data_IF_583237861467
#
_entry.id   IF_583237861467
#
_cell.length_a   1.000
_cell.length_b   1.000
_cell.length_c   1.000
_cell.angle_alpha   90.00
_cell.angle_beta   90.00
_cell.angle_gamma   90.00
#
_symmetry.space_group_name_H-M   'P 1'
#
loop_
_entity.id
_entity.type
_entity.pdbx_description
1 polymer ?
#
# COMPACT_ATOMS: atom_id res chain seq x y z
N UNK A 1 23.18 -1.67 8.08
CA UNK A 1 21.49 -2.09 8.95
C UNK A 1 21.84 -3.58 9.36
N UNK A 2 21.92 -3.46 10.58
CA UNK A 2 21.84 -4.30 11.57
C UNK A 2 20.73 -5.29 11.06
N UNK A 3 20.69 -6.70 10.45
CA UNK A 3 19.48 -7.36 9.97
C UNK A 3 19.26 -8.10 11.44
N UNK A 4 20.27 -8.23 12.46
CA UNK A 4 20.46 -9.32 13.40
C UNK A 4 19.43 -8.92 14.48
N UNK A 5 18.31 -7.23 14.56
CA UNK A 5 17.35 -6.49 15.20
C UNK A 5 16.15 -6.53 14.50
N UNK A 6 15.37 -7.04 13.22
CA UNK A 6 14.48 -7.71 12.94
C UNK A 6 12.97 -8.08 13.96
N UNK A 7 12.36 -7.29 14.10
CA UNK A 7 10.91 -7.77 14.72
C UNK A 7 10.55 -8.80 13.54
N UNK A 8 10.58 -8.62 12.66
CA UNK A 8 9.86 -9.28 11.50
C UNK A 8 10.56 -10.79 11.37
N UNK A 9 10.62 -12.31 11.36
CA UNK A 9 11.20 -12.78 11.00
C UNK A 9 11.51 -13.23 9.42
N UNK A 10 12.66 -12.73 9.04
CA UNK A 10 12.86 -12.50 7.57
C UNK A 10 12.90 -14.35 7.20
N UNK A 11 12.17 -14.42 6.23
CA UNK A 11 12.03 -15.82 5.47
C UNK A 11 11.16 -15.28 4.30
N UNK A 12 11.36 -16.26 3.31
CA UNK A 12 9.76 -16.30 2.12
C UNK A 12 8.67 -16.31 2.68
N UNK A 13 8.03 -16.34 2.24
CA UNK A 13 6.17 -16.48 2.02
C UNK A 13 5.40 -16.25 1.01
N UNK A 14 4.69 -17.21 1.52
CA UNK A 14 3.21 -16.76 0.34
C UNK A 14 2.68 -16.04 0.45
N UNK A 15 1.39 -15.51 -0.93
CA UNK A 15 0.84 -14.33 -0.53
C UNK A 15 0.05 -14.57 0.70
N UNK A 16 -0.69 -15.95 0.89
CA UNK A 16 -1.94 -15.92 1.86
C UNK A 16 -0.88 -15.70 3.37
N UNK A 17 0.08 -15.83 3.50
CA UNK A 17 1.41 -15.90 5.00
C UNK A 17 1.10 -14.51 4.77
N UNK A 18 1.22 -13.54 3.98
CA UNK A 18 1.48 -12.39 3.90
C UNK A 18 0.28 -11.58 4.59
N UNK A 19 -1.13 -12.16 3.87
CA UNK A 19 -2.53 -11.74 4.85
C UNK A 19 -2.83 -11.33 5.66
N UNK A 20 -2.21 -12.83 6.55
CA UNK A 20 -2.41 -13.06 7.80
C UNK A 20 -1.14 -12.42 8.32
N UNK A 21 0.11 -12.57 7.99
CA UNK A 21 1.18 -11.47 8.59
C UNK A 21 0.71 -9.77 8.80
N UNK A 22 -0.03 -9.33 7.42
CA UNK A 22 -0.39 -7.97 7.95
C UNK A 22 -1.64 -8.13 8.85
N UNK A 23 -2.50 -8.80 9.04
CA UNK A 23 -3.33 -8.86 10.15
C UNK A 23 -3.04 -8.80 12.24
N UNK A 24 -1.66 -9.60 12.10
CA UNK A 24 -1.38 -9.43 13.13
C UNK A 24 0.14 -8.18 12.69
N UNK A 25 0.40 -7.43 12.07
CA UNK A 25 1.09 -5.99 12.60
C UNK A 25 -0.06 -5.36 12.51
N UNK A 26 -0.91 -5.01 11.89
CA UNK A 26 -1.84 -4.17 12.47
C UNK A 26 -2.65 -4.26 13.97
N UNK A 27 -2.75 -5.86 14.25
CA UNK A 27 -3.28 -5.76 15.71
C UNK A 27 -1.48 -4.88 16.68
N UNK A 28 -0.72 -5.66 16.63
CA UNK A 28 0.70 -5.16 17.29
C UNK A 28 0.51 -3.79 17.13
N UNK A 29 0.33 -2.74 16.24
CA UNK A 29 0.43 -1.71 15.90
C UNK A 29 -0.77 -0.94 15.63
N UNK A 30 -2.00 -0.87 16.37
CA UNK A 30 -3.10 -0.76 16.04
C UNK A 30 -3.36 0.99 15.89
N UNK A 31 -3.14 1.56 17.25
CA UNK A 31 -2.95 2.75 17.44
C UNK A 31 -2.25 3.78 16.24
N UNK A 32 -0.30 3.59 16.50
CA UNK A 32 0.03 4.05 15.05
C UNK A 32 -0.29 3.74 13.76
N UNK A 33 -0.64 2.86 13.51
CA UNK A 33 -1.47 2.59 12.11
C UNK A 33 -2.40 3.49 11.90
N UNK A 34 -3.51 3.34 12.66
CA UNK A 34 -4.95 3.74 12.78
C UNK A 34 -4.34 5.32 12.16
N UNK A 35 -3.57 6.34 12.96
CA UNK A 35 -3.01 7.47 13.11
C UNK A 35 -2.67 7.62 11.51
N UNK A 36 -1.41 6.78 10.59
CA UNK A 36 -1.27 7.00 9.40
C UNK A 36 -2.48 6.74 8.66
N UNK A 37 -3.27 5.80 8.58
CA UNK A 37 -4.71 5.51 7.66
C UNK A 37 -4.90 6.80 7.83
N UNK A 38 -5.73 7.22 9.10
CA UNK A 38 -6.48 8.64 8.89
C UNK A 38 -5.75 9.62 8.39
N UNK A 39 -4.20 10.38 8.82
CA UNK A 39 -3.45 11.32 7.68
C UNK A 39 -3.40 10.97 6.38
N UNK A 40 -3.45 9.82 6.14
CA UNK A 40 -3.19 9.58 4.48
C UNK A 40 -4.68 8.80 4.13
N UNK A 41 -5.86 8.65 4.47
CA UNK A 41 -6.68 8.17 3.61
C UNK A 41 -7.64 8.83 3.64
N UNK A 42 -8.09 9.60 4.79
CA UNK A 42 -9.14 10.70 5.20
C UNK A 42 -9.01 11.81 4.18
N UNK A 43 -7.59 12.58 4.11
CA UNK A 43 -7.53 13.75 3.24
C UNK A 43 -8.31 13.48 1.72
N UNK A 44 -7.88 12.20 1.35
CA UNK A 44 -8.51 11.32 -0.38
C UNK A 44 -9.40 11.36 -0.03
N UNK A 45 -10.10 10.62 0.57
CA UNK A 45 -11.51 10.33 0.69
C UNK A 45 -12.43 11.31 0.74
N UNK A 46 -12.22 12.68 1.55
CA UNK A 46 -12.52 13.89 1.31
C UNK A 46 -12.40 15.09 0.08
N UNK A 47 -11.49 14.42 -0.18
CA UNK A 47 -11.39 15.14 -1.81
C UNK A 47 -12.42 14.32 -2.92
N UNK A 48 -11.80 13.25 -2.94
CA UNK A 48 -13.36 12.28 -3.93
C UNK A 48 -14.26 12.67 -3.69
N UNK A 49 -14.60 12.95 -2.48
CA UNK A 49 -16.36 13.01 -1.82
C UNK A 49 -16.53 14.52 -2.50
N UNK A 50 -15.65 15.44 -2.16
CA UNK A 50 -15.82 17.03 -3.11
C UNK A 50 -15.94 17.29 -4.55
N UNK A 51 -14.77 16.17 -5.43
CA UNK A 51 -14.60 16.25 -6.66
C UNK A 51 -15.62 15.16 -7.40
N UNK A 52 -16.77 14.32 -6.71
CA UNK A 52 -17.12 13.49 -6.96
C UNK A 52 -18.73 14.24 -6.80
N UNK A 53 -18.92 14.78 -6.05
CA UNK A 53 -20.04 16.02 -5.51
C UNK A 53 -21.22 16.10 -6.36
N UNK A 54 -20.26 17.02 -7.29
CA UNK A 54 -20.95 18.10 -8.81
C UNK A 54 -21.43 17.06 -9.89
N UNK A 55 -20.87 15.38 -10.11
CA UNK A 55 -21.06 14.75 -10.97
C UNK A 55 -22.32 14.13 -10.36
N UNK A 56 -22.95 13.99 -8.88
CA UNK A 56 -23.74 13.01 -8.37
C UNK A 56 -25.20 13.75 -8.53
N UNK A 57 -25.93 14.02 -9.63
CA UNK A 57 -26.99 14.59 -9.34
C UNK A 57 -27.86 13.59 -8.87
N UNK A 58 -28.94 13.67 -7.86
CA UNK A 58 -29.83 12.70 -7.36
C UNK A 58 -30.62 11.84 -8.33
N UNK A 59 -30.81 12.46 -9.26
CA UNK A 59 -31.48 11.36 -10.89
C UNK A 59 -31.21 10.44 -11.51
N UNK A 60 -29.51 10.79 -11.14
CA UNK A 60 -29.30 9.35 -11.68
C UNK A 60 -29.01 8.08 -10.88
N UNK A 61 -29.11 8.62 -9.26
CA UNK A 61 -29.32 7.23 -8.59
C UNK A 61 -30.62 6.89 -8.89
N UNK A 62 -31.39 7.63 -9.14
CA UNK A 62 -32.69 6.71 -9.05
C UNK A 62 -32.54 4.77 -9.84
N UNK A 63 -31.66 4.90 -10.87
CA UNK A 63 -32.25 3.88 -11.59
C UNK A 63 -30.24 2.76 -11.24
N UNK A 64 -30.13 3.33 -10.51
CA UNK A 64 -28.95 2.43 -9.72
C UNK A 64 -27.64 3.13 -9.78
N UNK A 65 -26.64 2.84 -9.59
CA UNK A 65 -25.54 3.62 -9.63
C UNK A 65 -24.95 4.01 -10.68
N UNK A 66 -24.33 5.11 -11.45
CA UNK A 66 -23.89 5.45 -12.65
C UNK A 66 -22.64 4.65 -12.33
N UNK A 67 -22.37 4.02 -13.65
CA UNK A 67 -21.07 3.59 -14.48
C UNK A 67 -20.25 4.20 -14.16
N UNK A 68 -20.34 5.92 -14.77
CA UNK A 68 -19.67 7.12 -14.60
C UNK A 68 -18.94 6.84 -13.24
N UNK A 69 -19.78 7.56 -12.06
CA UNK A 69 -19.66 7.37 -10.80
C UNK A 69 -18.48 6.50 -10.38
N UNK A 70 -18.81 4.78 -10.42
CA UNK A 70 -17.92 3.86 -10.07
C UNK A 70 -16.35 4.17 -10.90
N UNK A 71 -16.37 4.67 -12.37
CA UNK A 71 -15.68 4.74 -13.25
C UNK A 71 -13.83 6.00 -12.77
N UNK A 72 -15.15 6.92 -12.11
CA UNK A 72 -14.36 8.30 -11.73
C UNK A 72 -13.84 7.73 -10.18
N UNK A 73 -14.62 7.52 -9.50
CA UNK A 73 -14.35 6.89 -8.10
C UNK A 73 -12.84 5.88 -8.15
N UNK A 74 -12.79 5.29 -8.99
CA UNK A 74 -11.51 3.94 -9.32
C UNK A 74 -10.28 4.65 -10.03
N UNK A 75 -10.76 5.67 -10.42
CA UNK A 75 -9.77 6.31 -11.44
C UNK A 75 -8.75 7.23 -10.12
N UNK A 76 -9.47 8.20 -9.52
CA UNK A 76 -9.49 9.01 -8.53
C UNK A 76 -8.45 8.16 -7.15
N UNK A 77 -9.07 7.10 -7.03
CA UNK A 77 -8.53 6.16 -5.71
C UNK A 77 -7.02 5.38 -6.30
N UNK A 78 -7.41 5.20 -7.76
CA UNK A 78 -6.07 4.28 -8.26
C UNK A 78 -5.01 5.29 -8.46
N UNK A 79 -5.31 6.64 -8.41
CA UNK A 79 -4.40 7.92 -8.23
C UNK A 79 -3.54 8.19 -7.48
N UNK A 80 -4.50 8.38 -6.42
CA UNK A 80 -4.15 8.76 -5.17
C UNK A 80 -3.78 7.76 -4.10
N UNK A 81 -3.70 6.36 -4.24
CA UNK A 81 -3.22 5.13 -3.52
C UNK A 81 -1.46 5.33 -2.95
N UNK A 82 -0.52 5.93 -3.92
CA UNK A 82 0.47 6.09 -3.36
C UNK A 82 0.88 7.27 -2.43
N UNK A 83 -0.12 7.91 -2.32
CA UNK A 83 -0.07 9.45 -1.63
C UNK A 83 -0.78 8.92 -0.10
N UNK A 84 -2.01 8.36 0.27
CA UNK A 84 -2.22 7.77 1.00
C UNK A 84 -1.52 7.24 1.76
N UNK A 85 -0.53 5.82 1.11
CA UNK A 85 -0.19 4.80 2.02
C UNK A 85 1.63 5.31 1.91
N UNK A 86 1.76 6.60 1.65
CA UNK A 86 2.70 7.16 2.17
C UNK A 86 3.34 7.17 3.66
N UNK A 87 2.61 7.93 4.40
CA UNK A 87 2.48 7.71 6.27
C UNK A 87 2.31 6.25 6.21
N UNK A 88 2.13 5.27 5.82
CA UNK A 88 1.95 4.14 6.18
C UNK A 88 3.05 3.58 6.05
N UNK A 89 3.84 3.46 5.02
CA UNK A 89 4.92 2.90 4.72
C UNK A 89 5.96 2.90 5.10
N UNK A 90 6.21 4.72 5.24
CA UNK A 90 7.31 5.37 6.44
C UNK A 90 7.56 5.00 7.83
N UNK A 91 6.43 5.11 8.02
CA UNK A 91 6.36 4.33 9.33
C UNK A 91 6.59 2.79 9.47
N UNK A 92 5.94 1.94 8.60
CA UNK A 92 6.54 0.63 8.79
C UNK A 92 7.66 0.46 8.62
N UNK A 93 8.41 0.85 7.80
CA UNK A 93 9.63 0.72 7.64
C UNK A 93 10.52 1.56 8.41
N UNK A 94 10.45 2.42 9.48
CA UNK A 94 11.01 2.68 10.57
C UNK A 94 10.59 1.66 11.67
N UNK A 95 9.60 1.16 11.85
CA UNK A 95 8.94 -0.08 13.17
C UNK A 95 9.37 -0.87 12.72
N UNK A 96 10.15 -1.35 11.77
CA UNK A 96 10.86 -3.15 11.73
C UNK A 96 12.09 -2.88 12.27
N UNK A 97 12.31 -1.61 12.70
CA UNK A 97 13.93 -1.37 13.25
C UNK A 97 13.77 -0.70 14.63
N UNK A 98 12.69 -0.37 14.95
CA UNK A 98 12.79 0.67 16.40
C UNK A 98 11.19 0.48 17.22
N UNK A 99 11.22 0.38 18.31
CA UNK A 99 10.36 -0.27 18.90
C UNK A 99 9.10 0.63 19.08
N UNK A 100 9.70 2.37 18.95
CA UNK A 100 8.68 3.51 18.85
C UNK A 100 8.92 4.23 18.20
N UNK A 101 9.12 4.47 16.73
CA UNK A 101 9.03 5.35 15.61
C UNK A 101 8.84 6.56 16.28
N UNK A 102 9.61 7.87 16.21
CA UNK A 102 9.30 9.08 16.53
C UNK A 102 8.82 9.13 15.49
N UNK A 103 7.44 10.15 16.01
CA UNK A 103 6.16 10.87 15.18
C UNK A 103 7.03 12.01 14.08
N UNK A 104 8.04 13.13 14.91
CA UNK A 104 8.54 13.81 14.25
C UNK A 104 9.60 13.29 12.69
N UNK A 105 10.23 12.18 13.28
CA UNK A 105 11.37 11.41 12.21
C UNK A 105 10.36 10.68 11.19
N UNK A 106 9.06 10.42 11.38
CA UNK A 106 8.16 9.92 10.15
C UNK A 106 7.83 11.51 9.11
N UNK A 107 7.35 12.14 10.07
CA UNK A 107 7.42 13.03 9.15
C UNK A 107 8.06 14.02 8.39
N UNK A 108 9.72 13.91 8.86
CA UNK A 108 10.48 14.76 8.39
C UNK A 108 11.03 13.62 7.15
N UNK A 109 11.00 12.31 7.56
CA UNK A 109 11.22 11.40 6.49
C UNK A 109 10.04 11.99 5.59
N UNK A 110 8.77 11.66 5.39
CA UNK A 110 7.79 11.95 4.51
C UNK A 110 8.10 13.30 3.75
N UNK A 111 7.99 14.01 4.39
CA UNK A 111 8.07 15.23 4.00
C UNK A 111 9.46 15.38 2.74
N UNK A 112 10.77 15.03 2.89
CA UNK A 112 11.97 14.69 2.36
C UNK A 112 11.79 14.06 1.40
N UNK A 113 10.41 13.55 1.03
CA UNK A 113 10.38 12.37 -0.10
C UNK A 113 9.67 12.61 -0.99
N UNK A 114 8.57 13.53 -0.11
CA UNK A 114 7.36 14.59 -1.13
C UNK A 114 7.81 14.82 -2.45
N UNK A 115 8.72 15.84 -2.84
CA UNK A 115 9.00 16.21 -4.01
C UNK A 115 9.45 14.91 -5.33
N UNK A 116 10.09 13.94 -4.66
CA UNK A 116 10.44 12.82 -5.19
C UNK A 116 8.98 11.89 -5.73
N UNK A 117 7.89 11.71 -4.64
CA UNK A 117 6.49 11.06 -4.79
C UNK A 117 5.98 12.03 -5.40
N UNK A 118 5.62 13.52 -5.48
CA UNK A 118 4.95 14.07 -6.35
C UNK A 118 5.33 13.60 -8.30
N UNK A 119 6.45 13.94 -8.00
CA UNK A 119 7.16 13.36 -9.39
C UNK A 119 6.89 12.38 -10.25
N UNK A 120 7.09 11.14 -9.72
CA UNK A 120 6.95 9.55 -9.68
C UNK A 120 5.46 9.14 -9.92
N UNK A 121 4.71 9.59 -8.61
CA UNK A 121 3.53 9.03 -8.22
C UNK A 121 2.46 9.90 -9.08
N UNK A 122 2.69 10.97 -8.43
CA UNK A 122 1.92 12.39 -9.40
C UNK A 122 1.38 11.98 -10.64
N UNK A 123 2.81 13.14 -11.24
CA UNK A 123 3.26 13.39 -12.44
C UNK A 123 3.19 12.30 -13.49
N UNK A 124 4.38 11.22 -13.25
CA UNK A 124 4.66 10.26 -14.00
C UNK A 124 3.28 9.32 -14.05
N UNK A 125 3.07 8.53 -13.09
CA UNK A 125 2.37 7.53 -13.35
C UNK A 125 0.61 8.21 -13.11
N UNK A 126 0.30 9.48 -12.50
CA UNK A 126 -0.73 10.14 -13.02
C UNK A 126 -0.92 10.12 -14.48
N UNK A 127 0.11 10.47 -15.43
CA UNK A 127 -0.38 10.39 -17.24
C UNK A 127 -0.39 9.57 -17.82
N UNK A 128 0.12 8.20 -16.86
CA UNK A 128 0.06 6.98 -17.38
C UNK A 128 -1.66 6.66 -17.19
N UNK A 129 -1.63 6.85 -15.75
CA UNK A 129 -3.20 6.23 -15.57
C UNK A 129 -4.74 7.35 -15.70
N UNK A 130 -4.07 8.20 -16.97
CA UNK A 130 -5.12 8.46 -17.69
C UNK A 130 -5.59 7.99 -19.04
N UNK A 131 -4.62 6.47 -19.10
CA UNK A 131 -5.38 5.58 -20.21
C UNK A 131 -5.36 4.18 -19.43
N UNK A 132 -6.56 3.89 -19.22
CA UNK A 132 -7.03 2.79 -18.48
C UNK A 132 -5.90 1.05 -19.25
N UNK A 133 -6.04 1.10 -20.19
CA UNK A 133 -5.13 0.26 -21.14
C UNK A 133 -4.12 0.31 -20.41
N UNK A 134 -3.22 1.12 -19.87
CA UNK A 134 -1.98 1.29 -19.24
C UNK A 134 -1.84 0.98 -17.38
N UNK A 135 -3.26 0.64 -16.93
CA UNK A 135 -3.29 0.48 -15.75
C UNK A 135 -2.89 -1.34 -15.73
N UNK A 136 -2.76 -2.19 -15.87
CA UNK A 136 -1.93 -3.16 -15.93
C UNK A 136 -0.38 -3.32 -15.56
N UNK A 137 0.24 -2.30 -16.93
CA UNK A 137 1.21 -2.46 -17.19
C UNK A 137 1.96 -1.07 -15.60
N UNK A 138 1.13 -0.25 -15.07
CA UNK A 138 1.75 0.40 -13.38
C UNK A 138 1.77 -0.48 -12.77
N UNK A 139 0.80 -1.86 -12.51
CA UNK A 139 0.59 -2.45 -11.53
C UNK A 139 1.42 -3.82 -11.14
N UNK A 140 2.39 -4.30 -12.86
CA UNK A 140 2.80 -5.09 -13.05
C UNK A 140 4.42 -4.58 -13.12
N UNK A 141 4.34 -3.76 -13.87
CA UNK A 141 5.80 -3.07 -14.15
C UNK A 141 6.47 -2.13 -12.93
N UNK A 142 5.62 -1.55 -12.01
CA UNK A 142 6.50 -0.63 -11.11
C UNK A 142 5.63 -0.92 -9.86
N UNK A 143 5.08 -2.08 -9.35
CA UNK A 143 4.37 -2.41 -8.06
C UNK A 143 4.47 -1.79 -6.92
N UNK A 144 6.04 -1.84 -6.83
CA UNK A 144 6.70 -1.23 -5.21
C UNK A 144 7.60 -0.45 -5.34
N UNK A 145 7.18 0.40 -6.54
CA UNK A 145 7.88 1.49 -6.88
C UNK A 145 7.86 2.91 -5.39
N UNK A 146 6.63 3.00 -4.86
CA UNK A 146 6.33 3.93 -3.88
C UNK A 146 7.58 3.28 -2.38
N UNK A 147 7.40 2.06 -2.32
CA UNK A 147 8.35 1.60 -1.37
C UNK A 147 9.28 1.55 -1.20
N UNK A 148 10.04 1.30 -2.54
CA UNK A 148 11.71 1.88 -3.06
C UNK A 148 11.81 3.53 -3.30
N UNK A 149 10.80 4.27 -3.38
CA UNK A 149 11.30 5.42 -3.02
C UNK A 149 11.18 6.07 -2.01
N UNK A 150 10.79 5.63 -0.94
CA UNK A 150 9.93 5.80 0.51
C UNK A 150 11.31 5.74 1.26
N UNK A 151 11.63 4.27 0.73
CA UNK A 151 12.50 3.23 2.05
C UNK A 151 13.69 3.38 1.78
N UNK A 152 14.13 3.31 0.71
CA UNK A 152 15.58 3.58 0.32
C UNK A 152 15.87 4.85 -0.42
N UNK A 153 15.46 5.71 -0.69
CA UNK A 153 15.87 7.09 -0.77
C UNK A 153 16.89 7.29 -1.78
N UNK A 154 16.39 6.56 -3.01
CA UNK A 154 17.60 6.46 -4.52
C UNK A 154 17.41 7.74 -4.64
N UNK A 155 18.64 8.75 -5.25
CA UNK A 155 18.55 9.58 -5.86
C UNK A 155 17.44 9.71 -7.32
N UNK A 156 16.74 10.51 -7.96
CA UNK A 156 15.76 10.24 -9.18
C UNK A 156 17.11 9.98 -10.61
N UNK A 157 18.20 10.56 -9.83
CA UNK A 157 19.12 10.50 -11.19
C UNK A 157 20.52 9.66 -11.01
N UNK A 158 20.99 8.90 -11.77
CA UNK A 158 22.30 8.76 -11.17
C UNK A 158 23.62 9.66 -11.12
N UNK A 159 24.03 9.73 -9.70
CA UNK A 159 25.21 10.79 -9.52
C UNK A 159 26.33 10.06 -9.48
N UNK A 160 26.92 8.57 -9.79
CA UNK A 160 27.83 8.13 -9.96
C UNK A 160 27.52 7.01 -10.73
N UNK A 161 29.29 6.63 -11.23
CA UNK A 161 28.84 5.79 -12.03
C UNK A 161 28.28 3.85 -11.49
N UNK A 162 28.59 4.01 -10.20
CA UNK A 162 28.13 3.02 -9.48
C UNK A 162 26.86 3.17 -8.25
N UNK A 163 26.16 4.17 -8.53
CA UNK A 163 25.19 4.76 -8.16
C UNK A 163 23.50 3.98 -8.79
N UNK A 164 22.60 3.59 -8.16
CA UNK A 164 21.59 3.16 -8.18
C UNK A 164 20.49 4.33 -8.84
N UNK A 165 20.21 4.71 -9.37
CA UNK A 165 18.77 5.42 -9.22
C UNK A 165 17.38 4.97 -9.17
N UNK A 166 16.34 5.46 -8.55
CA UNK A 166 14.99 5.04 -8.24
C UNK A 166 14.76 3.96 -9.61
N UNK A 167 14.41 4.42 -10.43
CA UNK A 167 14.41 4.06 -11.90
C UNK A 167 15.21 2.76 -12.12
N UNK A 168 16.39 2.46 -11.67
CA UNK A 168 17.40 1.49 -11.91
C UNK A 168 17.26 0.39 -10.92
N UNK A 169 17.02 0.96 -9.94
CA UNK A 169 16.70 -0.08 -8.71
C UNK A 169 14.99 -0.61 -8.71
N UNK A 170 13.94 0.18 -9.13
CA UNK A 170 12.76 -0.44 -9.16
C UNK A 170 12.75 -1.62 -10.69
N UNK A 171 13.57 -1.38 -11.65
CA UNK A 171 13.33 -2.04 -12.34
C UNK A 171 14.40 -3.48 -12.49
N UNK A 172 15.46 -3.45 -11.83
CA UNK A 172 16.28 -4.86 -11.05
C UNK A 172 15.23 -5.79 -10.14
N UNK A 173 14.81 -5.10 -9.12
CA UNK A 173 13.86 -5.92 -8.32
C UNK A 173 12.28 -6.38 -9.20
N UNK A 174 12.58 -5.67 -10.09
CA UNK A 174 11.34 -6.40 -11.01
C UNK A 174 11.40 -7.05 -11.89
N UNK A 175 12.61 -7.40 -12.69
CA UNK A 175 12.95 -7.48 -14.27
C UNK A 175 12.33 -9.09 -13.92
N UNK A 176 12.61 -9.98 -12.99
CA UNK A 176 12.77 -11.49 -12.84
C UNK A 176 11.62 -11.65 -12.36
N UNK A 177 10.61 -10.99 -11.43
CA UNK A 177 9.09 -12.02 -11.02
C UNK A 177 8.10 -11.62 -11.74
N UNK A 178 7.79 -10.39 -12.57
CA UNK A 178 6.57 -10.33 -13.22
C UNK A 178 5.36 -11.43 -13.11
N UNK A 179 5.97 -12.53 -13.62
CA UNK A 179 4.74 -13.59 -13.48
C UNK A 179 4.29 -13.39 -11.97
N UNK A 180 5.02 -13.90 -10.64
CA UNK A 180 4.99 -13.43 -9.67
C UNK A 180 4.20 -12.81 -9.19
N UNK A 181 4.48 -11.06 -9.92
CA UNK A 181 3.40 -10.01 -9.25
C UNK A 181 2.21 -10.35 -9.96
N UNK A 182 2.14 -10.73 -10.73
CA UNK A 182 1.11 -10.16 -11.45
C UNK A 182 -0.01 -11.74 -11.15
N UNK A 183 0.68 -12.97 -10.72
CA UNK A 183 -0.44 -13.63 -9.64
C UNK A 183 -1.00 -12.87 -8.69
N UNK A 184 -0.33 -12.28 -7.74
CA UNK A 184 -0.24 -11.59 -6.33
C UNK A 184 -1.42 -10.43 -6.43
N UNK A 185 -1.16 -9.49 -7.57
CA UNK A 185 -1.95 -8.47 -7.94
C UNK A 185 -3.26 -9.24 -8.42
N UNK A 186 -3.70 -10.04 -8.80
CA UNK A 186 -4.59 -10.78 -9.41
C UNK A 186 -5.58 -10.85 -7.98
N UNK A 187 -4.47 -11.67 -7.33
CA UNK A 187 -4.83 -12.43 -6.22
C UNK A 187 -5.77 -11.66 -5.60
N UNK A 188 -4.86 -10.11 -5.15
CA UNK A 188 -5.09 -9.19 -4.09
C UNK A 188 -6.29 -8.27 -4.78
N UNK A 189 -6.58 -8.08 -6.15
CA UNK A 189 -7.82 -7.74 -6.22
C UNK A 189 -8.78 -8.20 -6.14
N UNK A 190 -8.80 -9.98 -6.50
CA UNK A 190 -9.86 -10.94 -6.26
C UNK A 190 -10.38 -10.34 -4.38
N UNK A 191 -9.14 -10.90 -3.35
CA UNK A 191 -9.16 -10.77 -1.98
C UNK A 191 -9.99 -9.34 -1.53
N UNK A 192 -9.33 -8.05 -2.43
CA UNK A 192 -10.03 -7.03 -1.63
C UNK A 192 -11.24 -6.50 -2.41
N UNK A 193 -11.73 -7.10 -3.58
CA UNK A 193 -13.33 -7.06 -3.88
C UNK A 193 -13.91 -8.01 -3.19
N UNK A 194 -13.77 -8.73 -2.53
CA UNK A 194 -14.38 -9.63 -1.49
C UNK A 194 -14.60 -9.02 -0.13
N UNK A 195 -13.54 -8.75 0.07
CA UNK A 195 -13.21 -7.86 1.86
C UNK A 195 -14.27 -6.85 1.49
N UNK A 196 -14.19 -5.51 0.70
CA UNK A 196 -15.05 -4.47 -0.18
C UNK A 196 -16.92 -4.82 -0.20
N UNK A 197 -17.12 -5.55 -0.81
CA UNK A 197 -18.16 -5.83 -0.65
C UNK A 197 -19.05 -6.75 0.54
N UNK A 198 -17.77 -7.63 1.04
CA UNK A 198 -18.41 -7.92 3.15
C UNK A 198 -18.23 -6.85 3.86
N UNK A 199 -18.02 -5.77 4.12
CA UNK A 199 -17.49 -5.00 5.12
C UNK A 199 -18.49 -3.60 4.29
N UNK A 200 -18.91 -3.75 3.15
CA UNK A 200 -19.66 -2.73 2.71
C UNK A 200 -21.64 -3.36 3.27
N UNK A 201 -21.35 -4.82 2.84
CA UNK A 201 -22.75 -5.42 3.65
C UNK A 201 -22.78 -5.35 4.88
N UNK A 202 -21.76 -5.75 5.82
CA UNK A 202 -21.74 -5.36 6.88
C UNK A 202 -22.26 -4.01 7.59
N UNK A 203 -21.60 -2.94 6.88
CA UNK A 203 -22.30 -1.36 7.07
C UNK A 203 -23.21 -1.27 7.16
N UNK A 204 -23.61 -1.95 5.68
CA UNK A 204 -25.52 -1.90 5.15
C UNK A 204 -26.20 -2.59 6.19
N UNK A 205 -25.68 -3.52 6.86
CA UNK A 205 -27.00 -4.47 7.69
C UNK A 205 -26.88 -3.56 9.05
N UNK A 206 -25.89 -3.25 9.67
CA UNK A 206 -25.68 -2.55 10.58
C UNK A 206 -26.54 -1.26 10.91
N UNK A 207 -26.37 -0.61 9.65
CA UNK A 207 -27.84 0.55 9.70
C UNK A 207 -28.99 0.26 9.39
N UNK A 208 -29.63 -0.51 8.80
CA UNK A 208 -30.33 -1.25 8.59
C UNK A 208 -30.92 -1.53 10.44
N UNK A 209 -30.35 -2.39 10.54
CA UNK A 209 -30.62 -2.98 11.93
C UNK A 209 -30.49 -2.17 12.83
N UNK A 210 -30.10 -1.02 13.08
CA UNK A 210 -29.90 0.36 14.17
C UNK A 210 -30.91 1.24 14.06
N UNK A 211 -31.05 1.46 12.57
CA UNK A 211 -32.28 2.54 12.42
C UNK A 211 -33.65 2.21 12.13
N UNK A 212 -33.70 0.94 11.49
CA UNK A 212 -34.73 0.05 10.92
C UNK A 212 -35.09 0.92 9.66
N UNK A 213 -34.48 1.41 9.35
CA UNK A 213 -34.63 2.02 7.75
C UNK A 213 -33.40 2.16 6.65
N UNK A 214 -33.72 1.61 5.64
CA UNK A 214 -32.69 1.61 4.52
C UNK A 214 -31.79 3.16 4.14
N UNK A 215 -30.83 2.77 4.34
CA UNK A 215 -30.27 4.37 3.92
C UNK A 215 -30.79 4.72 2.83
N UNK A 216 -30.67 5.94 2.16
CA UNK A 216 -30.96 6.61 0.73
C UNK A 216 -29.68 6.11 0.03
N UNK A 217 -30.24 5.51 -1.85
CA UNK A 217 -29.45 5.17 -2.18
C UNK A 217 -28.25 5.83 -2.18
N UNK A 218 -28.42 7.33 -2.75
CA UNK A 218 -27.17 8.14 -2.59
C UNK A 218 -26.26 7.74 -1.15
N UNK A 219 -26.36 7.98 -0.39
CA UNK A 219 -25.43 7.32 1.09
C UNK A 219 -25.24 6.19 0.87
N UNK A 220 -25.52 5.28 0.62
CA UNK A 220 -25.15 3.89 -0.19
C UNK A 220 -23.88 3.98 -0.68
N UNK A 221 -24.14 4.69 -1.48
CA UNK A 221 -22.63 4.39 -2.62
C UNK A 221 -21.84 5.50 -2.16
N UNK A 222 -21.93 6.88 -2.09
CA UNK A 222 -21.19 7.91 -1.89
C UNK A 222 -20.70 7.79 -0.28
N UNK A 223 -20.77 7.04 0.66
CA UNK A 223 -20.56 7.28 2.03
C UNK A 223 -20.09 5.55 2.67
N UNK A 224 -20.86 4.97 2.41
CA UNK A 224 -20.81 3.46 2.65
C UNK A 224 -19.82 2.82 2.05
N UNK A 225 -20.20 2.79 0.61
CA UNK A 225 -19.06 2.09 -0.03
C UNK A 225 -17.85 2.63 -0.30
N UNK A 226 -17.59 4.24 0.01
CA UNK A 226 -16.36 5.03 0.05
C UNK A 226 -15.67 4.25 1.54
N UNK A 227 -16.41 4.73 2.57
CA UNK A 227 -15.80 3.91 3.54
C UNK A 227 -15.08 2.43 3.31
N UNK A 228 -16.08 1.38 2.96
CA UNK A 228 -15.60 0.17 3.40
C UNK A 228 -14.30 0.10 1.90
N UNK A 229 -14.08 0.61 0.83
CA UNK A 229 -12.91 0.81 0.29
C UNK A 229 -11.66 1.17 0.92
N UNK A 230 -12.04 2.46 1.56
CA UNK A 230 -10.62 2.83 2.72
C UNK A 230 -10.27 2.06 3.60
N UNK A 231 -10.87 1.43 4.19
CA UNK A 231 -10.74 0.43 5.19
C UNK A 231 -10.28 -0.70 4.21
N UNK A 232 -10.35 -1.15 3.61
CA UNK A 232 -9.82 -2.52 2.54
C UNK A 232 -8.54 -1.86 2.44
N UNK A 233 -8.22 -0.69 1.63
CA UNK A 233 -7.10 -0.29 1.13
C UNK A 233 -6.37 0.17 1.98
N UNK A 234 -6.54 0.60 3.67
CA UNK A 234 -6.01 0.52 4.92
C UNK A 234 -5.24 -0.75 5.02
N UNK A 235 -5.95 -1.77 4.91
CA UNK A 235 -5.76 -2.89 4.93
C UNK A 235 -4.36 -3.92 3.66
N UNK A 236 -4.42 -3.08 2.70
CA UNK A 236 -4.16 -3.53 1.33
C UNK A 236 -2.68 -2.53 1.44
N UNK A 237 -2.71 -1.75 2.39
CA UNK A 237 -1.50 -0.83 2.17
C UNK A 237 -0.24 -2.00 3.63
N UNK A 238 -0.67 -2.25 4.30
CA UNK A 238 0.44 -2.97 4.97
C UNK A 238 0.70 -4.19 4.38
N UNK A 239 -0.24 -4.96 3.67
CA UNK A 239 -0.13 -6.35 2.57
C UNK A 239 1.01 -6.04 1.55
N UNK A 240 1.33 -5.03 1.34
CA UNK A 240 1.55 -4.21 0.21
C UNK A 240 3.58 -3.92 0.58
N UNK A 241 3.40 -2.99 1.85
CA UNK A 241 4.95 -3.54 2.34
C UNK A 241 5.12 -4.63 2.95
N UNK A 242 4.72 -5.98 3.33
CA UNK A 242 5.15 -6.78 3.59
C UNK A 242 5.43 -7.39 2.30
N UNK A 243 4.67 -7.59 1.11
CA UNK A 243 4.62 -8.13 -0.19
C UNK A 243 6.25 -7.87 -0.66
N UNK A 244 6.51 -6.33 -0.16
CA UNK A 244 7.71 -5.48 -0.85
C UNK A 244 9.15 -5.80 -0.22
N UNK A 245 9.15 -6.65 1.11
CA UNK A 245 9.95 -6.95 2.02
C UNK A 245 10.08 -8.36 1.44
N UNK A 246 9.29 -8.97 1.33
CA UNK A 246 9.15 -10.53 0.65
C UNK A 246 10.10 -10.78 -0.36
N UNK A 247 9.78 -9.75 -1.69
CA UNK A 247 10.27 -9.68 -2.58
C UNK A 247 11.76 -9.00 -2.81
N UNK A 248 12.12 -8.47 -1.89
CA UNK A 248 13.37 -7.82 -1.55
C UNK A 248 14.04 -8.78 -0.83
N UNK A 249 13.82 -9.69 0.31
CA UNK A 249 14.56 -10.91 0.70
C UNK A 249 14.73 -12.06 -0.23
N UNK A 250 13.85 -12.00 -1.45
CA UNK A 250 14.21 -12.99 -2.45
C UNK A 250 15.20 -12.52 -3.03
N UNK A 251 15.10 -11.45 -3.71
CA UNK A 251 16.16 -10.69 -4.67
C UNK A 251 17.62 -10.27 -3.92
N UNK A 252 17.41 -10.03 -3.52
CA UNK A 252 19.00 -9.78 -2.24
C UNK A 252 19.79 -10.83 -1.25
N UNK A 253 18.87 -12.38 -1.35
CA UNK A 253 19.39 -12.86 -1.07
C UNK A 253 19.41 -12.88 0.79
N UNK A 254 18.64 -12.57 1.32
CA UNK A 254 18.99 -11.85 2.86
C UNK A 254 18.84 -12.89 3.88
N UNK A 255 18.02 -14.26 2.91
CA UNK A 255 17.86 -15.14 4.09
C UNK A 255 18.71 -15.96 4.26
N UNK A 256 20.12 -16.11 2.88
CA UNK A 256 21.24 -17.13 2.99
C UNK A 256 22.23 -16.01 3.22
N UNK A 257 22.13 -14.66 3.64
CA UNK A 257 23.51 -14.02 4.44
C UNK A 257 23.16 -13.96 5.95
N UNK A 258 21.47 -13.69 6.14
CA UNK A 258 21.29 -14.13 7.88
C UNK A 258 21.55 -15.50 8.27
N UNK A 259 22.01 -16.53 7.44
CA UNK A 259 21.99 -17.90 7.85
C UNK A 259 23.54 -17.87 7.98
N UNK A 260 24.44 -17.35 7.02
CA UNK A 260 25.41 -17.64 6.81
C UNK A 260 26.39 -16.54 8.30
N UNK A 261 25.78 -15.63 8.74
CA UNK A 261 26.17 -15.19 9.82
C UNK A 261 25.68 -15.46 11.11
N UNK A 262 24.46 -15.73 11.10
CA UNK A 262 24.27 -16.87 12.40
C UNK A 262 25.27 -18.13 12.59
N UNK A 263 25.58 -18.71 11.32
CA UNK A 263 26.38 -20.03 11.02
C UNK A 263 28.22 -19.89 11.53
N UNK A 264 28.67 -18.57 10.98
CA UNK A 264 29.68 -17.76 11.43
C UNK A 264 29.42 -17.40 13.07
N UNK A 265 28.75 -16.69 13.53
CA UNK A 265 28.67 -16.58 15.01
C UNK A 265 28.32 -17.83 15.92
N UNK A 266 28.14 -19.22 15.37
CA UNK A 266 27.76 -20.26 15.90
C UNK A 266 29.19 -20.88 16.34
N UNK A 267 30.06 -20.85 15.25
CA UNK A 267 31.35 -21.24 14.86
C UNK A 267 31.93 -20.61 15.78
N UNK A 268 31.93 -19.35 16.10
CA UNK A 268 32.86 -18.61 16.57
C UNK A 268 32.80 -19.02 17.72
N UNK A 269 31.55 -19.01 18.62
CA UNK A 269 31.18 -19.16 19.98
C UNK A 269 31.72 -20.64 20.31
N UNK A 270 31.83 -21.92 19.29
CA UNK A 270 32.40 -22.71 19.53
C UNK A 270 33.96 -23.18 19.45
N UNK A 271 34.94 -21.91 19.10
CA UNK A 271 36.44 -21.45 19.37
C UNK A 271 36.54 -21.19 20.63
N UNK A 272 35.58 -20.45 21.15
CA UNK A 272 35.82 -19.50 22.62
C UNK A 272 35.81 -20.76 23.55
#
# INVERSE_FOLDING_TARGET
MQLDSTRIAIRERSFADLLDLALRVIREHALPLAATFTIGAVPMALFNHWLLAETLNDDEFVYGVPLTYLLYTLFWIVWELPLAAAPTTVYLGKALFEEKPSVADVAKDLFSSLPQLILFQVVLRGLLTLFLITWPVLFVGWPYLNEVLLLERNPWRKRNVYGSSTSSRSSAMHARNHGDLFGRWLASIVVATGLVLAIWGAILYLQTFITFHLAAEYVVYTVHLQVAIWIVISYFMVVRYLSYLDLRIRTEGWEVELTMRAEAARLTRQLE
#
